data_IF_872207994228
#
_entry.id   IF_872207994228
#
_cell.length_a   1.000
_cell.length_b   1.000
_cell.length_c   1.000
_cell.angle_alpha   90.00
_cell.angle_beta   90.00
_cell.angle_gamma   90.00
#
_symmetry.space_group_name_H-M   'P 1'
#
loop_
_entity.id
_entity.type
_entity.pdbx_description
1 polymer ?
#
# COMPACT_ATOMS: atom_id res chain seq x y z
N UNK A 1 -1.60 -15.15 -12.65
CA UNK A 1 -2.38 -14.22 -11.93
C UNK A 1 -2.94 -13.70 -13.59
N UNK A 2 -3.46 -13.01 -14.12
CA UNK A 2 -4.49 -12.24 -15.07
C UNK A 2 -3.09 -11.18 -15.44
N UNK A 3 -3.04 -10.85 -16.90
CA UNK A 3 -2.14 -9.94 -17.14
C UNK A 3 -2.42 -8.63 -16.59
N UNK A 4 -1.78 -7.32 -15.86
CA UNK A 4 -2.22 -5.79 -15.99
C UNK A 4 -2.47 -5.52 -17.12
N UNK A 5 -3.70 -4.00 -17.26
CA UNK A 5 -4.07 -3.28 -18.53
C UNK A 5 -2.90 -2.87 -18.83
N UNK A 6 -3.04 -2.57 -20.25
CA UNK A 6 -1.92 -2.33 -21.07
C UNK A 6 -1.98 -0.92 -21.94
N UNK A 7 -3.52 -1.31 -22.48
CA UNK A 7 -4.25 -0.11 -22.93
C UNK A 7 -4.63 0.82 -22.41
N UNK A 8 -4.99 2.22 -22.79
CA UNK A 8 -5.72 3.01 -21.96
C UNK A 8 -7.19 2.47 -22.52
N UNK A 9 -7.50 2.07 -23.27
CA UNK A 9 -9.10 1.51 -22.92
C UNK A 9 -8.95 0.16 -21.67
N UNK A 10 -8.28 -0.72 -21.90
CA UNK A 10 -8.78 -1.97 -20.40
C UNK A 10 -7.90 -1.20 -18.85
N UNK A 11 -7.30 0.42 -19.36
CA UNK A 11 -7.14 1.03 -17.79
C UNK A 11 -8.41 1.45 -17.31
N UNK A 12 -9.17 2.12 -18.65
CA UNK A 12 -10.21 3.16 -18.31
C UNK A 12 -11.42 1.72 -17.27
N UNK A 13 -11.34 0.67 -18.54
CA UNK A 13 -12.33 0.02 -18.36
C UNK A 13 -12.35 -0.46 -17.00
N UNK A 14 -10.87 -0.70 -15.63
CA UNK A 14 -11.00 -1.04 -14.39
C UNK A 14 -11.95 0.05 -13.70
N UNK A 15 -11.86 1.39 -14.38
CA UNK A 15 -12.86 2.54 -13.75
C UNK A 15 -14.15 2.67 -13.52
N UNK A 16 -14.77 0.85 -14.25
CA UNK A 16 -16.17 1.46 -14.37
C UNK A 16 -16.35 0.56 -12.55
N UNK A 17 -17.28 1.20 -11.76
CA UNK A 17 -17.70 0.68 -10.63
C UNK A 17 -18.30 -0.88 -10.58
N UNK A 18 -18.05 -1.60 -9.32
CA UNK A 18 -18.25 -3.24 -9.71
C UNK A 18 -19.50 -2.60 -8.90
N UNK A 19 -20.39 -3.58 -9.19
CA UNK A 19 -21.74 -3.83 -8.71
C UNK A 19 -22.09 -4.30 -7.00
N UNK A 20 -20.81 -4.89 -7.14
CA UNK A 20 -20.76 -5.05 -5.17
C UNK A 20 -20.45 -3.82 -4.73
N UNK A 21 -19.52 -3.31 -5.02
CA UNK A 21 -19.50 -1.91 -3.96
C UNK A 21 -20.40 -0.91 -4.81
N UNK A 22 -21.20 -0.73 -5.78
CA UNK A 22 -22.10 0.48 -5.73
C UNK A 22 -23.41 -0.30 -4.94
N UNK A 23 -23.86 -1.48 -5.04
CA UNK A 23 -24.90 -1.81 -3.91
C UNK A 23 -24.37 -1.64 -2.40
N UNK A 24 -23.35 -2.11 -1.72
CA UNK A 24 -22.86 -1.20 -0.66
C UNK A 24 -22.51 0.26 -0.57
N UNK A 25 -22.48 1.07 -1.25
CA UNK A 25 -22.53 2.90 -1.15
C UNK A 25 -23.84 2.84 -1.36
N UNK A 26 -24.83 2.24 -1.87
CA UNK A 26 -26.30 2.78 -2.40
C UNK A 26 -26.77 2.54 -0.34
N UNK A 27 -26.14 1.18 0.31
CA UNK A 27 -27.33 1.04 1.60
C UNK A 27 -26.70 1.52 2.45
N UNK A 28 -25.07 1.96 2.80
CA UNK A 28 -24.89 3.00 3.25
C UNK A 28 -24.03 4.34 2.49
N UNK A 29 -24.72 5.07 2.27
CA UNK A 29 -23.96 6.27 1.43
C UNK A 29 -23.19 6.93 2.62
N UNK A 30 -21.93 7.27 1.66
CA UNK A 30 -20.92 8.15 2.48
C UNK A 30 -20.90 9.68 1.97
N UNK A 31 -21.54 10.74 3.31
CA UNK A 31 -21.61 11.64 2.50
C UNK A 31 -20.62 12.39 1.82
N UNK A 32 -20.46 13.10 0.63
CA UNK A 32 -19.46 13.86 -0.03
C UNK A 32 -18.72 14.50 1.38
N UNK A 33 -17.27 14.70 0.68
CA UNK A 33 -16.40 15.15 1.97
C UNK A 33 -16.54 16.59 1.96
N UNK A 34 -16.99 17.20 3.15
CA UNK A 34 -17.04 18.41 3.07
C UNK A 34 -15.36 18.57 3.13
N UNK A 35 -15.68 20.42 2.74
CA UNK A 35 -14.11 20.47 2.60
C UNK A 35 -13.41 21.06 4.01
N UNK A 36 -12.61 20.07 4.23
CA UNK A 36 -11.94 19.37 5.32
C UNK A 36 -10.28 20.42 5.25
N UNK A 37 -10.41 22.09 6.82
CA UNK A 37 -8.93 22.15 6.49
C UNK A 37 -7.71 20.99 6.89
N UNK A 38 -6.88 21.97 6.65
CA UNK A 38 -5.65 21.05 7.06
C UNK A 38 -5.61 20.85 9.00
N UNK A 39 -6.11 21.67 9.59
CA UNK A 39 -6.69 21.74 11.03
C UNK A 39 -7.27 20.63 11.26
N UNK A 40 -8.35 20.74 10.80
CA UNK A 40 -9.10 19.77 10.87
C UNK A 40 -8.79 18.23 10.36
N UNK A 41 -8.10 17.88 9.60
CA UNK A 41 -7.81 16.88 9.62
C UNK A 41 -6.62 16.34 10.44
N UNK A 42 -5.59 17.40 11.03
CA UNK A 42 -4.55 16.98 12.10
C UNK A 42 -5.88 16.46 13.02
N UNK A 43 -6.72 17.86 13.50
CA UNK A 43 -7.20 17.12 14.92
C UNK A 43 -7.93 15.95 14.64
N UNK A 44 -8.76 15.48 13.61
CA UNK A 44 -9.19 14.10 13.62
C UNK A 44 -8.01 12.98 13.53
N UNK A 45 -6.55 13.57 13.52
CA UNK A 45 -5.84 12.45 13.45
C UNK A 45 -5.00 12.48 14.69
N UNK A 46 -5.00 13.58 15.42
CA UNK A 46 -4.74 13.60 17.02
C UNK A 46 -6.09 13.05 17.70
N UNK A 47 -6.95 12.85 17.74
CA UNK A 47 -7.95 12.74 18.51
C UNK A 47 -8.06 10.80 18.09
N UNK A 48 -8.03 10.63 17.02
CA UNK A 48 -8.09 8.80 16.20
C UNK A 48 -6.63 8.62 16.95
N UNK A 49 -5.36 8.95 16.75
CA UNK A 49 -4.04 8.50 17.16
C UNK A 49 -3.92 7.05 18.30
N UNK A 50 -4.81 7.81 19.59
CA UNK A 50 -4.62 6.70 20.66
C UNK A 50 -5.02 5.60 20.02
N UNK A 51 -6.49 5.74 20.04
CA UNK A 51 -7.12 4.40 19.31
C UNK A 51 -6.77 3.44 18.16
N UNK A 52 -6.26 4.07 17.72
CA UNK A 52 -5.15 3.19 16.54
C UNK A 52 -3.58 3.00 17.23
N UNK A 53 -3.42 3.60 17.80
CA UNK A 53 -1.96 2.81 18.78
C UNK A 53 -2.09 1.71 19.49
N UNK A 54 -3.33 1.90 20.05
CA UNK A 54 -3.99 0.30 21.10
C UNK A 54 -4.19 -0.87 20.50
N UNK A 55 -5.17 -0.56 19.12
CA UNK A 55 -5.22 -1.33 18.27
C UNK A 55 -4.03 -2.22 17.98
N UNK A 56 -2.84 -1.23 17.18
CA UNK A 56 -2.05 -1.53 16.27
C UNK A 56 -1.02 -2.21 17.56
N UNK A 57 -0.94 -1.57 19.22
CA UNK A 57 -0.43 -2.87 20.05
C UNK A 57 -0.67 -4.13 20.40
N UNK A 58 -2.40 -3.95 19.77
CA UNK A 58 -2.68 -5.44 20.42
C UNK A 58 -2.54 -6.14 19.63
N UNK A 59 -2.79 -5.48 18.11
CA UNK A 59 -2.20 -6.56 17.12
C UNK A 59 -0.34 -7.07 16.97
N UNK A 60 0.06 -6.51 17.80
CA UNK A 60 2.28 -6.90 17.44
C UNK A 60 2.46 -8.14 17.61
N UNK A 61 2.69 -9.16 16.81
CA UNK A 61 3.03 -10.18 17.52
C UNK A 61 4.50 -10.61 18.30
N UNK A 62 4.30 -11.35 19.24
CA UNK A 62 5.44 -11.56 20.45
C UNK A 62 6.42 -11.63 19.67
N UNK A 63 6.76 -12.24 18.59
CA UNK A 63 8.01 -12.38 18.17
C UNK A 63 8.39 -11.56 17.06
N UNK A 64 7.87 -10.09 16.98
CA UNK A 64 9.13 -9.19 16.52
C UNK A 64 8.69 -7.84 17.59
N UNK A 65 9.83 -7.47 17.37
CA UNK A 65 10.92 -6.43 18.17
C UNK A 65 10.86 -5.20 17.01
N UNK A 66 10.07 -3.95 17.11
CA UNK A 66 9.98 -2.86 17.05
C UNK A 66 10.87 -1.60 17.52
N UNK A 67 11.68 -1.00 17.20
CA UNK A 67 12.38 0.53 16.96
C UNK A 67 12.53 1.23 16.04
N UNK A 68 12.71 2.56 16.48
CA UNK A 68 12.80 3.64 15.55
C UNK A 68 14.08 4.36 15.17
N UNK A 69 14.58 4.42 14.06
CA UNK A 69 15.42 5.28 13.57
C UNK A 69 15.63 6.75 13.16
N UNK A 70 16.39 7.77 13.23
CA UNK A 70 16.72 8.36 12.45
C UNK A 70 17.72 8.37 11.24
N UNK A 71 17.10 8.57 10.27
CA UNK A 71 17.57 8.52 8.23
C UNK A 71 18.42 10.17 8.64
N UNK A 72 19.38 10.50 8.09
CA UNK A 72 19.48 11.76 7.57
C UNK A 72 19.08 11.79 6.26
N UNK A 73 19.18 12.68 5.49
CA UNK A 73 18.19 13.19 4.32
C UNK A 73 19.21 14.20 4.07
N UNK A 74 19.40 14.62 2.79
CA UNK A 74 19.54 15.78 1.80
C UNK A 74 18.91 17.08 2.56
N UNK A 75 20.12 18.13 2.57
CA UNK A 75 19.38 19.63 3.10
C UNK A 75 19.21 19.87 4.56
N UNK A 76 19.92 18.51 4.92
CA UNK A 76 19.80 18.56 6.61
C UNK A 76 18.94 18.13 7.11
N UNK A 77 17.86 17.82 6.76
CA UNK A 77 16.70 17.00 7.23
C UNK A 77 17.07 15.08 7.89
N UNK A 78 16.09 15.52 8.62
CA UNK A 78 15.94 13.34 8.92
C UNK A 78 14.23 13.30 8.95
N UNK A 79 14.49 11.86 8.03
CA UNK A 79 13.75 10.97 7.85
C UNK A 79 13.31 9.57 9.49
N UNK A 80 11.71 10.12 10.02
CA UNK A 80 11.55 9.20 10.70
C UNK A 80 11.46 7.67 9.98
N UNK A 81 12.13 6.92 10.36
CA UNK A 81 12.23 5.00 10.29
C UNK A 81 11.50 4.37 11.50
N UNK A 82 10.32 3.20 11.51
CA UNK A 82 10.00 2.48 12.51
C UNK A 82 10.29 0.95 11.53
N UNK A 83 11.67 0.54 12.26
CA UNK A 83 12.11 -0.53 12.05
C UNK A 83 11.28 -1.89 12.47
N UNK A 84 10.53 -2.68 11.98
CA UNK A 84 9.86 -4.14 12.65
C UNK A 84 10.81 -4.95 12.04
N UNK A 85 11.47 -5.98 13.16
CA UNK A 85 12.32 -6.85 12.55
C UNK A 85 11.66 -8.41 13.37
N UNK A 86 12.10 -9.96 13.27
CA UNK A 86 11.85 -10.78 14.57
C UNK A 86 12.82 -10.41 15.20
N UNK A 87 12.25 -10.67 16.70
CA UNK A 87 13.17 -10.50 17.89
C UNK A 87 14.25 -11.77 17.97
N UNK A 88 14.02 -12.81 17.09
CA UNK A 88 15.46 -13.91 17.16
C UNK A 88 15.96 -13.61 16.37
N UNK A 89 17.14 -13.67 16.09
CA UNK A 89 18.09 -13.44 14.24
C UNK A 89 17.84 -14.59 13.51
N UNK A 90 17.58 -14.43 12.41
CA UNK A 90 17.73 -15.41 11.81
C UNK A 90 18.74 -16.35 11.62
N UNK A 91 19.15 -16.93 11.09
CA UNK A 91 20.81 -18.46 10.63
C UNK A 91 20.62 -17.42 9.04
N UNK A 92 19.77 -17.22 8.37
CA UNK A 92 19.91 -16.83 7.23
C UNK A 92 21.10 -15.71 6.55
N UNK A 93 21.97 -16.08 5.63
CA UNK A 93 22.92 -14.90 5.30
C UNK A 93 22.39 -13.38 4.95
N UNK A 94 20.49 -13.32 4.71
CA UNK A 94 20.41 -12.84 3.79
C UNK A 94 18.86 -12.43 4.78
N UNK A 95 18.29 -10.97 4.78
CA UNK A 95 16.85 -10.58 5.40
C UNK A 95 16.05 -10.45 4.47
N UNK A 96 15.14 -10.46 3.48
CA UNK A 96 14.42 -9.64 2.81
C UNK A 96 13.51 -8.29 3.57
N UNK A 97 13.88 -7.33 3.23
CA UNK A 97 13.60 -5.92 4.03
C UNK A 97 12.35 -5.46 3.14
N UNK A 98 11.12 -5.83 3.68
CA UNK A 98 9.99 -4.72 3.34
C UNK A 98 9.65 -3.31 3.75
N UNK A 99 9.79 -2.75 2.38
CA UNK A 99 9.08 -0.89 2.93
C UNK A 99 7.95 -0.88 2.76
N UNK A 100 7.62 -0.26 3.79
CA UNK A 100 6.05 0.12 3.89
C UNK A 100 5.86 1.76 3.15
N UNK A 101 5.42 2.12 2.66
CA UNK A 101 5.35 3.79 2.24
C UNK A 101 3.64 3.71 2.64
N UNK A 102 3.42 4.52 3.66
CA UNK A 102 2.32 5.08 4.56
C UNK A 102 1.77 5.64 2.93
N UNK A 103 0.40 6.06 2.89
CA UNK A 103 -0.92 6.40 1.85
C UNK A 103 -0.87 7.90 2.53
N UNK A 104 -1.56 9.10 1.73
CA UNK A 104 -1.89 10.59 1.61
C UNK A 104 -1.86 10.69 0.39
N UNK A 105 -2.05 10.14 -0.35
CA UNK A 105 -2.73 10.86 -1.81
C UNK A 105 -1.20 11.38 -2.62
N UNK A 106 -0.28 10.99 -2.72
CA UNK A 106 0.95 11.63 -3.02
C UNK A 106 1.50 12.87 -3.74
N UNK A 107 0.89 14.05 -3.50
CA UNK A 107 0.88 15.42 -2.69
C UNK A 107 2.22 16.06 -2.75
N UNK A 108 3.07 14.86 -1.93
CA UNK A 108 4.45 15.31 -1.56
C UNK A 108 5.24 13.95 -2.13
N UNK A 109 6.62 14.25 -3.02
CA UNK A 109 7.51 13.62 -3.47
C UNK A 109 7.74 13.52 -5.29
N UNK A 110 8.99 13.36 -5.45
CA UNK A 110 9.49 12.82 -7.23
C UNK A 110 10.53 12.33 -6.80
N UNK A 111 10.73 11.03 -8.03
CA UNK A 111 12.20 10.74 -8.32
C UNK A 111 13.14 10.71 -9.51
N UNK A 112 13.35 10.87 -10.13
CA UNK A 112 14.25 10.40 -11.57
C UNK A 112 15.52 9.58 -10.89
N UNK A 113 15.74 8.66 -11.60
CA UNK A 113 17.42 7.76 -11.35
C UNK A 113 16.98 6.53 -10.17
N UNK A 114 15.67 6.76 -9.29
CA UNK A 114 16.17 5.60 -7.96
C UNK A 114 15.41 4.81 -8.30
N UNK A 115 15.06 3.71 -9.61
CA UNK A 115 14.75 2.73 -9.58
C UNK A 115 15.22 1.96 -9.64
N UNK A 116 16.76 1.29 -9.94
CA UNK A 116 17.60 0.30 -10.14
C UNK A 116 17.91 -0.25 -9.06
N UNK A 117 17.93 -1.63 -8.96
CA UNK A 117 18.35 -2.38 -7.64
C UNK A 117 17.34 -2.71 -6.32
N UNK A 118 15.88 -2.04 -6.55
CA UNK A 118 15.10 -1.62 -5.98
C UNK A 118 14.55 -3.58 -4.97
N UNK A 119 13.99 -3.63 -3.91
CA UNK A 119 13.48 -4.86 -3.51
C UNK A 119 12.39 -5.39 -4.07
N UNK A 120 12.14 -6.55 -4.39
CA UNK A 120 10.82 -6.85 -5.15
C UNK A 120 9.78 -6.22 -4.60
N UNK A 121 9.07 -6.06 -5.24
CA UNK A 121 7.56 -4.42 -4.83
C UNK A 121 6.40 -5.46 -5.08
N UNK A 122 5.71 -4.99 -4.36
CA UNK A 122 4.42 -6.10 -4.55
C UNK A 122 2.63 -4.35 -4.72
N UNK A 123 2.33 -4.90 -5.46
CA UNK A 123 0.78 -3.86 -5.48
C UNK A 123 -0.21 -4.32 -4.99
N UNK A 124 -0.73 -3.48 -4.71
CA UNK A 124 -2.21 -3.89 -4.65
C UNK A 124 -3.27 -2.47 -5.33
N UNK A 125 -3.78 -2.87 -6.23
CA UNK A 125 -4.49 -1.90 -7.28
C UNK A 125 -5.57 -1.59 -7.35
N UNK A 126 -6.56 -0.39 -6.79
CA UNK A 126 -7.83 -0.26 -7.03
C UNK A 126 -8.30 0.44 -8.26
N UNK A 127 -9.21 -0.13 -9.19
CA UNK A 127 -9.52 0.19 -9.85
C UNK A 127 -9.96 1.59 -10.20
N UNK A 128 -11.34 2.17 -8.94
CA UNK A 128 -11.26 3.54 -9.52
C UNK A 128 -10.41 4.81 -8.82
N UNK A 129 -9.02 4.01 -8.02
CA UNK A 129 -8.17 5.21 -7.07
C UNK A 129 -7.24 6.22 -8.32
N UNK A 130 -7.80 7.93 -7.93
CA UNK A 130 -7.07 8.12 -8.38
C UNK A 130 -5.30 8.31 -8.55
N UNK A 131 -4.76 7.09 -7.76
CA UNK A 131 -3.64 6.15 -7.81
C UNK A 131 -3.39 5.32 -8.88
N UNK A 132 -4.38 4.67 -9.32
CA UNK A 132 -4.50 3.34 -10.01
C UNK A 132 -3.44 3.93 -11.22
N UNK A 133 -3.15 4.97 -12.07
CA UNK A 133 -2.66 5.00 -13.01
C UNK A 133 -1.16 5.11 -12.78
N UNK A 134 -0.87 5.79 -11.88
CA UNK A 134 0.98 5.61 -11.17
C UNK A 134 0.83 4.60 -10.95
N UNK A 135 0.08 3.56 -10.25
CA UNK A 135 0.77 2.51 -9.50
C UNK A 135 0.82 1.10 -10.71
N UNK A 136 0.25 1.19 -11.83
CA UNK A 136 0.48 0.40 -13.21
C UNK A 136 1.82 1.00 -14.04
N UNK A 137 1.99 2.01 -14.00
CA UNK A 137 3.15 2.82 -14.66
C UNK A 137 4.37 2.50 -13.77
N UNK A 138 4.58 2.84 -12.22
CA UNK A 138 5.39 2.58 -11.73
C UNK A 138 5.56 0.39 -11.74
N UNK A 139 4.84 0.42 -11.22
CA UNK A 139 5.07 -1.62 -11.50
C UNK A 139 5.09 -1.66 -12.84
N UNK A 140 5.42 -1.43 -14.24
CA UNK A 140 6.02 -1.79 -15.05
C UNK A 140 7.35 -0.83 -15.05
N UNK A 141 7.63 0.23 -14.94
CA UNK A 141 9.19 0.91 -14.57
C UNK A 141 9.74 -0.14 -14.05
N UNK A 142 9.26 -0.59 -12.83
CA UNK A 142 10.17 -1.24 -12.05
C UNK A 142 10.33 -3.28 -12.64
N UNK A 143 9.29 -3.48 -13.65
CA UNK A 143 10.10 -4.63 -13.78
C UNK A 143 10.36 -5.07 -15.36
N UNK A 144 10.00 -3.81 -15.48
CA UNK A 144 10.39 -3.71 -17.76
C UNK A 144 11.79 -2.96 -17.81
N UNK A 145 11.90 -2.17 -17.32
CA UNK A 145 12.93 -1.38 -16.76
C UNK A 145 14.33 -1.37 -16.31
N UNK A 146 13.63 -1.66 -14.79
CA UNK A 146 14.90 -1.82 -13.54
C UNK A 146 14.94 -3.05 -13.81
N UNK A 147 14.31 -4.37 -14.20
CA UNK A 147 14.52 -5.35 -13.82
C UNK A 147 14.38 -6.32 -12.32
N UNK A 148 13.47 -5.32 -11.68
CA UNK A 148 12.83 -5.28 -10.47
C UNK A 148 11.88 -6.51 -10.34
N UNK A 149 11.65 -7.31 -9.58
CA UNK A 149 10.38 -8.58 -9.90
C UNK A 149 9.58 -7.59 -9.11
N UNK A 150 8.06 -7.94 -9.56
CA UNK A 150 6.80 -7.34 -9.36
C UNK A 150 5.87 -8.49 -9.19
N UNK A 151 4.22 -8.24 -8.45
CA UNK A 151 3.47 -8.65 -8.28
C UNK A 151 2.60 -7.71 -7.94
N UNK A 152 1.50 -7.44 -8.45
CA UNK A 152 0.28 -6.65 -8.73
C UNK A 152 -0.88 -7.16 -8.83
N UNK A 153 -2.33 -6.98 -7.72
CA UNK A 153 -3.29 -7.80 -6.99
C UNK A 153 -3.68 -6.31 -7.68
N UNK A 154 -5.05 -6.44 -8.66
CA UNK A 154 -5.52 -5.28 -9.05
C UNK A 154 -7.19 -5.33 -9.05
N UNK A 155 -7.75 -4.94 -8.15
CA UNK A 155 -9.21 -4.41 -7.90
C UNK A 155 -10.17 -3.66 -8.72
N UNK A 156 -10.47 -4.32 -9.59
CA UNK A 156 -11.62 -3.57 -10.94
C UNK A 156 -12.78 -2.93 -10.19
N UNK A 157 -12.97 -1.67 -10.46
CA UNK A 157 -14.53 -1.06 -10.23
C UNK A 157 -14.54 -0.69 -8.14
N UNK A 158 -13.06 -0.99 -7.68
CA UNK A 158 -12.92 -0.70 -6.04
C UNK A 158 -12.50 0.49 -6.11
N UNK A 159 -12.68 1.31 -5.31
CA UNK A 159 -12.64 2.40 -4.62
C UNK A 159 -11.03 2.28 -3.94
N UNK A 160 -9.90 3.63 -4.05
CA UNK A 160 -9.08 3.63 -2.41
C UNK A 160 -9.78 3.35 -1.38
N UNK A 161 -9.16 2.25 -0.35
CA UNK A 161 -9.16 1.57 1.33
C UNK A 161 -10.82 1.73 1.37
N UNK A 162 -11.79 1.26 -0.36
CA UNK A 162 -12.84 0.42 0.28
C UNK A 162 -13.46 -0.52 1.53
N UNK A 163 -12.26 -1.44 1.64
CA UNK A 163 -12.18 -1.90 2.74
C UNK A 163 -12.23 -2.03 4.30
N UNK A 164 -11.52 -0.70 4.12
CA UNK A 164 -11.77 0.24 5.55
C UNK A 164 -13.39 0.49 5.89
N UNK A 165 -13.74 1.12 4.96
CA UNK A 165 -15.22 1.51 4.74
C UNK A 165 -16.27 0.08 5.16
N UNK A 166 -15.97 -0.88 4.27
CA UNK A 166 -16.71 -2.24 4.07
C UNK A 166 -16.54 -3.22 3.97
N UNK A 167 -15.49 -3.42 4.91
CA UNK A 167 -15.07 -4.90 5.51
C UNK A 167 -15.55 -6.01 5.10
N UNK A 168 -16.53 -5.89 4.92
CA UNK A 168 -17.99 -7.00 5.33
C UNK A 168 -17.18 -7.87 3.63
N UNK A 169 -17.80 -6.90 2.62
CA UNK A 169 -17.98 -7.26 1.09
C UNK A 169 -16.38 -8.66 0.82
N UNK A 170 -17.10 -9.37 -0.06
CA UNK A 170 -16.42 -10.75 -0.40
C UNK A 170 -15.04 -10.29 -1.29
N UNK A 171 -14.67 -8.73 -1.73
CA UNK A 171 -13.57 -8.51 -2.60
C UNK A 171 -12.59 -7.81 -1.20
N UNK A 172 -13.54 -7.07 -0.05
CA UNK A 172 -12.26 -6.88 0.67
C UNK A 172 -11.63 -8.14 1.32
N UNK A 173 -12.49 -9.27 1.98
CA UNK A 173 -11.94 -10.45 2.71
C UNK A 173 -10.65 -10.97 1.37
N UNK A 174 -11.37 -11.08 0.30
CA UNK A 174 -10.34 -11.72 -1.41
C UNK A 174 -9.11 -10.80 -0.81
N UNK A 175 -9.36 -9.41 -0.75
CA UNK A 175 -7.80 -7.93 -0.94
C UNK A 175 -7.36 -8.55 0.47
N UNK A 176 -7.25 -8.98 1.50
CA UNK A 176 -6.88 -9.23 2.93
C UNK A 176 -6.05 -10.53 2.51
N UNK A 177 -6.48 -11.98 2.19
CA UNK A 177 -5.96 -13.10 1.81
C UNK A 177 -5.08 -12.30 0.63
N UNK A 178 -5.03 -11.85 -0.66
CA UNK A 178 -3.68 -11.65 -1.25
C UNK A 178 -3.21 -10.43 -0.93
N UNK A 179 -3.45 -9.86 0.48
CA UNK A 179 -2.05 -9.07 0.70
C UNK A 179 -1.12 -9.64 1.92
N UNK A 180 -2.01 -11.03 2.10
CA UNK A 180 -1.24 -11.85 3.19
C UNK A 180 -0.32 -12.64 1.85
N UNK A 181 -0.75 -13.18 0.81
CA UNK A 181 -0.13 -13.89 -0.16
C UNK A 181 1.29 -12.99 -0.79
N UNK A 182 0.68 -11.94 -0.88
CA UNK A 182 1.90 -10.60 -1.73
C UNK A 182 2.88 -10.80 -0.64
N UNK A 183 2.58 -10.39 0.64
CA UNK A 183 3.80 -10.33 1.89
C UNK A 183 4.43 -11.90 1.05
N UNK A 184 3.66 -12.70 1.85
CA UNK A 184 4.21 -14.36 1.77
C UNK A 184 5.31 -14.18 0.33
N UNK A 185 4.84 -14.30 -0.67
CA UNK A 185 5.69 -13.83 -1.96
C UNK A 185 6.69 -13.15 -1.85
N UNK A 186 6.32 -11.67 -1.45
CA UNK A 186 7.90 -10.50 -0.76
C UNK A 186 8.89 -12.15 -0.49
N UNK A 187 8.60 -12.16 0.84
CA UNK A 187 9.27 -12.68 1.75
C UNK A 187 9.67 -14.20 1.40
N UNK A 188 9.58 -14.72 0.30
CA UNK A 188 10.14 -15.65 -1.08
C UNK A 188 10.92 -15.36 -1.96
N UNK A 189 10.77 -14.20 -2.61
CA UNK A 189 11.63 -13.90 -3.82
C UNK A 189 12.82 -13.21 -3.10
N UNK A 190 13.65 -13.66 -3.98
CA UNK A 190 14.81 -13.06 -3.53
C UNK A 190 14.97 -11.69 -4.52
N UNK A 191 16.08 -11.03 -3.77
CA UNK A 191 16.49 -9.35 -4.35
C UNK A 191 17.24 -9.93 -6.04
N UNK A 192 16.92 -9.28 -6.67
CA UNK A 192 17.94 -9.15 -7.77
C UNK A 192 18.79 -8.57 -7.53
N UNK A 193 20.75 -8.86 -7.56
CA UNK A 193 21.53 -8.34 -7.10
C UNK A 193 21.97 -7.44 -8.41
#
# INVERSE_FOLDING_TARGET
>A
MPPLPFTKEEVLATGVIDPELEAALKAKPIPPGSAYTLEQLKEINEVALPWHQERLMQSKPANITEYERQLPVGGGHTARLIVCQRSSPSKAASRPLVVLLHGGGHCVGGVRHGHLNLPPAYFQICGLDIGRDDSLIYERVLREESNVSTRADLYPGFSHCWWSLFPELGMSKRREDDAVRGVAWLLSTPSVR
#
